data_IF_118539201963
#
_entry.id   IF_118539201963
#
_cell.length_a   1.000
_cell.length_b   1.000
_cell.length_c   1.000
_cell.angle_alpha   90.00
_cell.angle_beta   90.00
_cell.angle_gamma   90.00
#
_symmetry.space_group_name_H-M   'P 1'
#
loop_
_entity.id
_entity.type
_entity.pdbx_description
1 polymer ?
#
# COMPACT_ATOMS: atom_id res chain seq x y z
N UNK A 1 -81.05 -10.99 -10.26
CA UNK A 1 -79.90 -11.55 -10.22
C UNK A 1 -78.56 -10.71 -10.71
N UNK A 2 -78.13 -10.18 -9.56
CA UNK A 2 -77.18 -9.44 -9.95
C UNK A 2 -75.30 -10.26 -9.47
N UNK A 3 -75.02 -11.08 -10.34
CA UNK A 3 -73.81 -11.77 -9.95
C UNK A 3 -72.85 -10.39 -9.74
N UNK A 4 -72.61 -9.85 -8.65
CA UNK A 4 -71.37 -9.11 -8.79
C UNK A 4 -69.82 -9.93 -8.79
N UNK A 5 -69.13 -9.86 -9.79
CA UNK A 5 -68.10 -10.71 -10.06
C UNK A 5 -67.06 -9.50 -9.13
N UNK A 6 -66.63 -10.07 -7.89
CA UNK A 6 -65.92 -9.31 -6.81
C UNK A 6 -64.24 -9.46 -7.94
N UNK A 7 -63.89 -8.98 -8.41
CA UNK A 7 -62.22 -8.95 -9.25
C UNK A 7 -61.73 -9.09 -8.16
N UNK A 8 -61.19 -10.17 -8.12
CA UNK A 8 -59.84 -10.11 -6.79
C UNK A 8 -58.60 -9.29 -7.11
N UNK A 9 -58.39 -8.43 -5.67
CA UNK A 9 -57.32 -7.72 -6.17
C UNK A 9 -55.92 -9.04 -6.18
N UNK A 10 -56.06 -9.27 -7.41
CA UNK A 10 -54.85 -10.12 -7.73
C UNK A 10 -53.23 -9.52 -7.35
N UNK A 11 -52.49 -8.07 -7.12
CA UNK A 11 -51.89 -7.14 -7.35
C UNK A 11 -51.46 -7.43 -5.69
N UNK A 12 -50.95 -7.75 -4.91
CA UNK A 12 -50.66 -8.15 -3.90
C UNK A 12 -48.97 -7.23 -4.28
N UNK A 13 -49.02 -5.55 -4.15
CA UNK A 13 -48.16 -5.08 -4.09
C UNK A 13 -47.51 -5.36 -2.82
N UNK A 14 -46.35 -5.84 -2.82
CA UNK A 14 -45.50 -6.20 -1.50
C UNK A 14 -44.98 -4.61 -0.94
N UNK A 15 -45.77 -3.70 -0.34
CA UNK A 15 -45.51 -2.98 0.39
C UNK A 15 -44.14 -3.32 1.20
N UNK A 16 -42.91 -3.07 1.15
CA UNK A 16 -42.37 -3.16 2.21
C UNK A 16 -41.89 -2.19 2.81
N UNK A 17 -42.72 -2.36 4.28
CA UNK A 17 -42.08 -0.98 4.80
C UNK A 17 -40.23 -1.33 5.45
N UNK A 18 -39.66 -0.32 5.06
CA UNK A 18 -38.02 -0.33 5.50
C UNK A 18 -38.32 0.22 6.91
N UNK A 19 -36.99 -0.86 7.29
CA UNK A 19 -36.82 0.39 8.81
C UNK A 19 -36.08 1.67 8.42
N UNK A 20 -35.71 2.46 9.77
CA UNK A 20 -35.13 3.69 9.59
C UNK A 20 -33.65 2.82 9.79
N UNK A 21 -32.99 1.93 10.15
CA UNK A 21 -31.47 1.07 9.48
C UNK A 21 -31.49 1.02 7.76
N UNK A 22 -32.66 0.83 7.54
CA UNK A 22 -32.68 0.30 5.91
C UNK A 22 -32.10 1.69 5.53
N UNK A 23 -32.97 2.43 5.56
CA UNK A 23 -32.00 4.05 4.99
C UNK A 23 -31.00 4.13 5.45
N UNK A 24 -30.07 4.16 6.45
CA UNK A 24 -28.78 4.41 6.88
C UNK A 24 -28.26 4.34 5.58
N UNK A 25 -28.24 5.24 4.58
CA UNK A 25 -27.00 5.45 3.44
C UNK A 25 -26.04 5.36 3.89
N UNK A 26 -24.63 4.66 4.76
CA UNK A 26 -23.43 4.35 4.74
C UNK A 26 -22.85 4.97 3.43
N UNK A 27 -22.49 6.07 3.46
CA UNK A 27 -21.74 7.11 2.84
C UNK A 27 -20.48 6.59 3.09
N UNK A 28 -19.96 6.47 1.85
CA UNK A 28 -18.17 6.18 2.59
C UNK A 28 -17.36 6.93 1.74
N UNK A 29 -16.49 7.04 1.84
CA UNK A 29 -15.06 7.81 1.12
C UNK A 29 -14.17 6.80 1.38
N UNK A 30 -12.77 6.96 0.20
CA UNK A 30 -11.98 6.54 0.25
C UNK A 30 -10.68 6.82 0.01
N UNK A 31 -9.93 6.09 1.22
CA UNK A 31 -8.58 6.90 1.18
C UNK A 31 -7.25 5.87 0.81
N UNK A 32 -6.97 6.24 -0.68
CA UNK A 32 -5.67 5.68 -1.44
C UNK A 32 -4.55 6.16 -1.62
N UNK A 33 -3.03 5.16 -1.22
CA UNK A 33 -2.29 5.60 -1.56
C UNK A 33 -0.66 5.83 -0.19
N UNK A 34 -0.11 6.86 -0.18
CA UNK A 34 0.70 7.05 0.96
C UNK A 34 0.22 7.02 2.23
N UNK A 35 -0.67 6.47 2.40
CA UNK A 35 -1.33 6.41 3.77
C UNK A 35 -1.11 4.96 4.71
N UNK A 36 -0.89 5.07 5.81
CA UNK A 36 -0.86 3.96 6.78
C UNK A 36 -1.44 2.89 6.33
N UNK A 37 -3.30 3.17 6.48
CA UNK A 37 -4.27 2.07 6.41
C UNK A 37 -5.17 2.42 5.65
N UNK A 38 -5.04 2.10 3.51
CA UNK A 38 -5.62 2.59 2.74
C UNK A 38 -6.95 1.83 2.90
N UNK A 39 -7.91 2.04 2.53
CA UNK A 39 -9.45 1.62 2.28
C UNK A 39 -10.52 2.60 2.76
N UNK A 40 -11.18 2.03 2.43
CA UNK A 40 -13.40 2.41 2.60
C UNK A 40 -13.35 2.73 4.00
N UNK A 41 -14.12 4.30 4.20
CA UNK A 41 -14.55 4.72 6.05
C UNK A 41 -15.58 5.16 5.32
N UNK A 42 -16.08 4.91 6.65
CA UNK A 42 -17.54 5.46 6.78
C UNK A 42 -17.64 7.46 6.62
N UNK A 43 -18.40 7.53 5.99
CA UNK A 43 -18.33 9.23 5.96
C UNK A 43 -19.50 9.47 7.05
N UNK A 44 -18.86 10.78 7.81
CA UNK A 44 -19.75 11.75 8.88
C UNK A 44 -19.83 13.06 8.21
N UNK A 45 -21.05 13.37 8.37
CA UNK A 45 -21.08 14.72 8.39
C UNK A 45 -20.26 15.78 8.87
N UNK A 46 -20.02 16.79 8.24
CA UNK A 46 -18.97 17.59 8.32
C UNK A 46 -17.47 16.75 8.48
N UNK A 47 -17.03 15.88 8.07
CA UNK A 47 -15.65 15.64 7.96
C UNK A 47 -14.80 16.02 6.94
N UNK A 48 -13.88 16.51 7.76
CA UNK A 48 -13.00 17.25 7.03
C UNK A 48 -11.68 16.17 6.32
N UNK A 49 -10.63 16.65 5.23
CA UNK A 49 -9.58 15.96 4.94
C UNK A 49 -8.90 15.34 5.96
N UNK A 50 -8.80 16.35 6.82
CA UNK A 50 -7.50 16.04 8.33
C UNK A 50 -8.44 14.67 9.46
N UNK A 51 -9.91 14.70 9.42
CA UNK A 51 -10.17 13.29 10.00
C UNK A 51 -10.37 11.65 9.38
N UNK A 52 -10.49 12.42 7.64
CA UNK A 52 -10.12 11.03 7.03
C UNK A 52 -8.75 10.12 6.67
N UNK A 53 -7.94 11.41 6.76
CA UNK A 53 -6.57 10.95 6.51
C UNK A 53 -5.83 10.41 8.26
N UNK A 54 -6.28 10.88 9.30
CA UNK A 54 -6.24 10.41 10.22
C UNK A 54 -7.09 8.66 10.80
N UNK A 55 -8.14 8.70 10.25
CA UNK A 55 -8.95 7.32 10.01
C UNK A 55 -7.47 6.60 9.33
N UNK A 56 -6.92 6.93 8.62
CA UNK A 56 -6.42 6.32 7.71
C UNK A 56 -4.92 5.83 8.33
N UNK A 57 -4.93 6.64 9.59
CA UNK A 57 -3.64 6.37 9.76
C UNK A 57 -2.71 7.43 9.44
N UNK A 58 -2.79 8.14 8.94
CA UNK A 58 -1.97 9.50 9.35
C UNK A 58 -1.28 9.55 7.14
N UNK A 59 -0.47 10.19 7.13
CA UNK A 59 0.22 9.75 6.13
C UNK A 59 2.07 8.75 6.38
N UNK A 60 2.16 8.43 5.14
CA UNK A 60 3.55 7.77 5.36
C UNK A 60 4.08 8.76 4.82
N UNK A 61 5.95 8.51 5.14
CA UNK A 61 7.16 9.29 4.57
C UNK A 61 7.30 9.29 3.33
N UNK A 62 6.56 8.29 2.66
CA UNK A 62 6.53 8.32 0.78
C UNK A 62 5.76 9.79 0.33
N UNK A 63 4.62 9.94 1.14
CA UNK A 63 4.27 11.35 0.58
C UNK A 63 4.37 12.44 1.15
N UNK A 64 5.96 12.46 1.90
CA UNK A 64 7.02 13.72 2.05
C UNK A 64 7.10 14.30 0.26
N UNK A 65 6.57 16.07 0.41
CA UNK A 65 6.71 16.45 -0.83
C UNK A 65 6.32 16.12 -1.57
N UNK A 66 4.83 15.27 -1.82
CA UNK A 66 3.79 15.03 -2.47
C UNK A 66 2.48 15.87 -2.59
N UNK A 67 1.84 15.21 -2.85
CA UNK A 67 0.05 16.36 -3.34
C UNK A 67 -0.82 14.73 -2.53
N UNK A 68 -2.07 15.26 -1.99
CA UNK A 68 -3.34 14.84 -2.02
C UNK A 68 -4.31 15.33 -2.82
N UNK A 69 -4.56 14.73 -3.71
CA UNK A 69 -5.75 14.90 -4.80
C UNK A 69 -7.15 14.45 -3.95
N UNK A 70 -8.12 15.27 -4.28
CA UNK A 70 -9.36 14.82 -4.10
C UNK A 70 -10.35 15.15 -5.35
N UNK A 71 -11.08 13.60 -5.43
CA UNK A 71 -11.79 13.49 -7.06
C UNK A 71 -13.02 13.06 -6.05
N UNK A 72 -13.85 14.04 -6.80
CA UNK A 72 -15.43 14.29 -6.55
C UNK A 72 -16.37 13.66 -7.48
N UNK A 73 -17.69 13.12 -7.21
CA UNK A 73 -18.08 12.74 -8.52
C UNK A 73 -19.39 14.23 -8.37
N UNK A 74 -19.23 15.35 -10.14
CA UNK A 74 -19.88 16.37 -9.96
C UNK A 74 -21.41 16.03 -10.24
N UNK A 75 -21.30 14.89 -11.66
CA UNK A 75 -22.85 14.89 -12.25
C UNK A 75 -22.64 13.07 -12.54
N UNK A 76 -24.01 12.52 -13.24
CA UNK A 76 -23.99 11.02 -13.77
C UNK A 76 -24.35 11.39 -14.87
N UNK A 77 -24.09 10.83 -15.98
CA UNK A 77 -24.00 10.86 -17.36
C UNK A 77 -25.45 10.42 -17.37
N UNK A 78 -26.50 10.69 -17.72
CA UNK A 78 -28.00 10.42 -17.99
C UNK A 78 -27.87 9.51 -19.32
N UNK A 79 -27.41 10.12 -20.62
CA UNK A 79 -27.25 10.00 -21.83
C UNK A 79 -26.46 8.71 -21.97
N UNK A 80 -25.78 8.32 -21.44
CA UNK A 80 -25.38 6.62 -21.57
C UNK A 80 -26.83 5.74 -21.27
N UNK A 81 -26.68 4.63 -21.42
CA UNK A 81 -27.81 3.15 -21.44
C UNK A 81 -27.12 2.90 -19.90
N UNK A 82 -25.94 3.02 -19.26
CA UNK A 82 -25.52 3.17 -17.47
C UNK A 82 -25.09 4.45 -17.12
N UNK A 83 -26.04 4.56 -16.00
CA UNK A 83 -25.60 5.86 -14.99
C UNK A 83 -23.77 5.68 -14.61
N UNK A 84 -23.18 6.53 -15.50
CA UNK A 84 -21.70 6.10 -15.38
C UNK A 84 -21.08 7.77 -14.19
N UNK A 85 -20.57 7.52 -13.40
CA UNK A 85 -20.46 8.72 -12.31
C UNK A 85 -19.57 9.72 -13.27
N UNK A 86 -19.63 11.00 -13.86
CA UNK A 86 -18.42 11.49 -13.96
C UNK A 86 -17.32 12.18 -12.58
N UNK A 87 -15.87 12.17 -12.35
CA UNK A 87 -15.43 12.97 -11.46
C UNK A 87 -14.51 13.92 -11.85
N UNK A 88 -14.56 14.75 -11.14
CA UNK A 88 -13.64 16.02 -11.21
C UNK A 88 -12.53 16.32 -10.07
N UNK A 89 -11.14 16.11 -10.29
CA UNK A 89 -10.29 16.55 -9.16
C UNK A 89 -10.83 17.99 -8.88
N UNK A 90 -11.56 17.77 -7.44
CA UNK A 90 -11.80 19.43 -6.80
C UNK A 90 -10.90 20.13 -5.57
N UNK A 91 -9.46 19.47 -5.45
CA UNK A 91 -8.90 19.76 -4.76
C UNK A 91 -7.45 18.99 -4.58
N UNK A 92 -6.60 19.99 -4.66
CA UNK A 92 -5.28 19.47 -4.92
C UNK A 92 -4.43 20.06 -4.01
N UNK A 93 -3.67 19.47 -2.92
CA UNK A 93 -3.05 19.72 -1.63
C UNK A 93 -1.25 19.42 -1.90
N UNK A 94 -0.87 20.21 -1.52
CA UNK A 94 0.88 19.87 -1.51
C UNK A 94 0.73 19.48 0.24
N UNK A 95 1.53 18.31 0.33
CA UNK A 95 2.50 17.64 1.45
C UNK A 95 3.61 18.52 1.86
N UNK A 96 3.62 18.91 2.73
CA UNK A 96 5.00 19.48 3.51
C UNK A 96 6.22 18.59 4.08
N UNK A 97 7.54 18.92 3.65
CA UNK A 97 8.57 17.62 4.09
C UNK A 97 8.41 17.20 5.29
N UNK A 98 7.52 18.02 6.44
CA UNK A 98 7.41 17.73 7.75
C UNK A 98 5.90 16.43 7.68
N UNK A 99 5.42 16.42 6.59
CA UNK A 99 4.08 15.41 6.14
C UNK A 99 2.38 16.46 6.96
N UNK A 100 3.20 17.66 7.14
CA UNK A 100 2.10 18.77 7.25
C UNK A 100 1.15 19.35 5.98
N UNK A 101 0.35 19.39 6.11
CA UNK A 101 -1.07 20.04 5.29
C UNK A 101 -0.60 21.46 6.14
N UNK A 102 -1.33 22.09 4.92
CA UNK A 102 -2.28 23.75 4.78
C UNK A 102 -3.22 23.55 6.32
N UNK A 103 -3.35 24.93 7.21
CA UNK A 103 -4.47 24.61 7.85
C UNK A 103 -5.91 24.50 6.83
N UNK A 104 -5.83 25.29 5.51
CA UNK A 104 -7.24 25.17 4.49
C UNK A 104 -6.92 24.13 4.04
N UNK A 105 -6.27 23.09 4.19
CA UNK A 105 -6.69 22.50 3.23
C UNK A 105 -7.04 21.14 4.49
N UNK A 106 -6.56 21.14 5.66
CA UNK A 106 -6.82 20.03 6.60
C UNK A 106 -8.33 20.67 7.27
N UNK A 107 -9.09 22.04 7.09
CA UNK A 107 -10.01 22.20 7.24
C UNK A 107 -11.03 22.11 6.18
N UNK A 108 -10.40 21.61 4.88
CA UNK A 108 -11.49 20.72 3.63
C UNK A 108 -12.49 19.96 4.00
N UNK A 109 -14.00 20.28 3.95
CA UNK A 109 -14.81 19.62 3.89
C UNK A 109 -15.25 18.74 3.12
N UNK A 110 -15.38 17.37 3.11
CA UNK A 110 -15.14 16.12 2.33
C UNK A 110 -16.92 16.23 2.18
N UNK A 111 -17.52 15.10 0.74
CA UNK A 111 -18.66 15.20 0.56
C UNK A 111 -18.56 13.30 0.86
N UNK A 112 -20.02 12.85 0.61
CA UNK A 112 -20.48 11.60 0.35
C UNK A 112 -19.70 10.93 -1.08
N UNK A 113 -18.98 9.42 -0.79
CA UNK A 113 -18.21 9.00 -2.19
C UNK A 113 -16.99 9.56 -2.63
N UNK A 114 -16.79 11.21 -1.87
CA UNK A 114 -15.12 11.65 -2.31
C UNK A 114 -13.94 10.70 -2.05
N UNK A 115 -13.13 10.62 -3.13
CA UNK A 115 -12.04 9.72 -3.24
C UNK A 115 -10.72 10.60 -3.18
N UNK A 116 -9.65 10.51 -2.17
CA UNK A 116 -8.58 10.44 -1.76
C UNK A 116 -7.47 9.96 -1.84
N UNK A 117 -6.46 10.71 -2.94
CA UNK A 117 -5.67 10.10 -3.60
C UNK A 117 -4.23 10.81 -2.85
N UNK A 118 -3.52 10.21 -2.09
CA UNK A 118 -2.05 10.52 -1.15
C UNK A 118 -1.14 9.88 -2.33
N UNK A 119 -0.32 11.01 -3.45
CA UNK A 119 0.85 10.80 -3.99
C UNK A 119 1.59 10.05 -3.32
N UNK A 120 2.60 9.23 -3.62
CA UNK A 120 4.20 9.00 -3.26
C UNK A 120 4.58 9.98 -4.03
N UNK A 121 5.69 10.33 -3.24
CA UNK A 121 7.10 10.93 -4.27
C UNK A 121 7.88 9.98 -4.33
N UNK A 122 7.96 10.38 -6.07
CA UNK A 122 8.64 9.36 -7.17
C UNK A 122 10.51 9.35 -6.65
N UNK A 123 10.98 10.72 -5.65
CA UNK A 123 12.30 10.89 -5.19
C UNK A 123 12.28 10.17 -4.14
N UNK A 124 11.12 9.54 -3.33
CA UNK A 124 11.44 8.84 -2.10
C UNK A 124 12.31 7.48 -2.17
N UNK A 125 13.16 7.25 -1.33
CA UNK A 125 14.21 6.26 -0.96
C UNK A 125 13.95 5.47 0.20
N UNK A 126 13.32 4.13 0.31
CA UNK A 126 12.97 3.89 1.60
C UNK A 126 14.62 3.80 2.30
N UNK A 127 14.12 3.60 3.32
CA UNK A 127 15.80 3.30 4.61
C UNK A 127 16.03 2.04 4.71
N UNK A 128 16.88 1.47 4.10
CA UNK A 128 17.39 0.30 4.08
C UNK A 128 18.31 -0.36 5.22
N UNK A 129 18.32 -1.12 5.61
CA UNK A 129 19.01 -1.54 7.42
C UNK A 129 19.49 -2.97 6.73
N UNK A 130 20.82 -2.89 7.66
CA UNK A 130 21.40 -4.32 7.58
C UNK A 130 22.09 -4.85 8.18
N UNK A 131 21.77 -6.30 8.61
CA UNK A 131 22.63 -6.40 9.54
C UNK A 131 23.90 -6.92 9.67
N UNK A 132 24.25 -7.20 10.51
CA UNK A 132 26.14 -7.04 10.27
C UNK A 132 26.29 -8.30 11.75
N UNK A 133 26.49 -9.37 11.40
CA UNK A 133 27.00 -10.70 12.47
C UNK A 133 28.14 -11.18 12.86
N UNK A 134 28.13 -11.26 13.50
CA UNK A 134 29.97 -12.52 13.75
C UNK A 134 31.13 -11.46 13.98
N UNK A 135 32.39 -11.38 13.90
CA UNK A 135 33.24 -11.27 14.41
C UNK A 135 33.86 -9.99 13.64
N UNK A 136 32.46 -8.87 13.82
CA UNK A 136 33.02 -6.99 13.91
C UNK A 136 32.80 -6.97 15.43
N UNK A 137 33.97 -5.41 15.99
CA UNK A 137 33.59 -5.06 16.71
C UNK A 137 32.50 -4.49 17.71
N UNK A 138 31.59 -4.11 16.54
CA UNK A 138 30.34 -3.87 16.94
C UNK A 138 29.04 -4.22 16.01
N UNK A 139 28.69 -6.10 16.30
CA UNK A 139 27.72 -6.32 15.65
C UNK A 139 26.36 -5.53 15.97
N UNK A 140 25.52 -5.60 15.00
CA UNK A 140 23.96 -5.33 15.04
C UNK A 140 23.38 -4.69 13.59
N UNK A 141 22.16 -3.68 13.83
CA UNK A 141 21.71 -3.28 12.71
C UNK A 141 22.16 -1.42 11.80
N UNK A 142 22.93 -2.06 10.48
CA UNK A 142 23.16 -0.80 10.23
C UNK A 142 22.49 -0.03 9.14
N UNK A 143 21.82 1.30 9.18
CA UNK A 143 21.23 1.85 7.98
C UNK A 143 22.20 2.00 6.80
N UNK A 144 21.71 1.67 5.32
CA UNK A 144 22.71 2.31 4.41
C UNK A 144 22.48 3.32 3.94
N UNK A 145 23.55 4.26 3.94
CA UNK A 145 23.55 5.68 3.74
C UNK A 145 23.40 6.21 2.24
N UNK A 146 23.74 5.55 1.82
CA UNK A 146 23.89 5.57 -0.04
C UNK A 146 23.53 5.00 -1.25
N UNK A 147 22.72 4.34 -2.24
CA UNK A 147 22.82 3.06 -2.57
C UNK A 147 23.63 2.13 -2.90
N UNK A 148 24.52 2.35 -2.93
CA UNK A 148 25.91 1.85 -3.69
C UNK A 148 27.16 1.88 -2.52
N UNK A 149 26.56 1.92 -1.33
CA UNK A 149 27.39 1.78 -0.32
C UNK A 149 28.08 0.25 -0.18
N UNK A 150 29.65 0.39 -0.36
CA UNK A 150 30.22 -1.13 -0.23
C UNK A 150 30.27 -1.64 1.31
N UNK A 151 30.43 -2.61 1.23
CA UNK A 151 30.09 -3.31 2.76
C UNK A 151 31.35 -3.29 3.42
N UNK A 152 32.97 -2.69 2.87
CA UNK A 152 33.67 -2.61 3.27
C UNK A 152 33.62 -1.28 4.28
N UNK A 153 32.54 -0.21 3.81
CA UNK A 153 32.23 0.95 4.41
C UNK A 153 31.36 0.56 5.34
N UNK A 154 30.72 -0.53 5.57
CA UNK A 154 29.70 -1.27 6.66
C UNK A 154 30.69 -1.52 7.66
N UNK A 155 31.60 -2.40 7.28
CA UNK A 155 32.71 -3.10 8.20
C UNK A 155 33.49 -2.36 8.73
N UNK A 156 34.09 -0.82 8.15
CA UNK A 156 34.16 0.25 8.97
C UNK A 156 33.74 0.91 9.84
N UNK A 157 32.19 0.80 9.84
CA UNK A 157 31.40 1.67 10.25
C UNK A 157 31.12 0.90 11.98
N UNK A 158 31.19 -0.15 11.70
CA UNK A 158 31.10 -1.60 12.86
C UNK A 158 32.29 -1.55 13.63
N UNK A 159 33.27 -0.76 13.42
CA UNK A 159 34.80 -0.68 14.06
C UNK A 159 36.01 -1.86 13.69
N UNK A 160 35.90 -2.44 12.51
CA UNK A 160 35.99 -3.13 11.87
C UNK A 160 36.08 -4.55 12.32
N UNK A 161 36.81 -5.76 11.70
CA UNK A 161 37.17 -7.23 12.13
C UNK A 161 37.79 -6.93 13.16
N UNK A 162 37.68 -8.31 14.05
CA UNK A 162 38.19 -8.89 15.05
C UNK A 162 39.27 -9.28 15.04
N UNK A 163 40.21 -9.65 15.73
CA UNK A 163 41.29 -10.88 15.25
C UNK A 163 41.44 -12.22 15.00
N UNK A 164 39.68 -12.70 15.51
CA UNK A 164 39.62 -14.05 15.14
C UNK A 164 38.79 -14.12 13.84
N UNK A 165 38.57 -12.77 12.71
CA UNK A 165 37.47 -12.73 11.70
C UNK A 165 38.26 -13.71 10.74
N UNK A 166 37.36 -14.54 10.19
CA UNK A 166 37.86 -15.17 8.68
C UNK A 166 37.43 -14.81 7.99
N UNK A 167 38.14 -14.19 6.62
CA UNK A 167 37.49 -13.77 5.51
C UNK A 167 36.89 -14.38 4.63
N UNK A 168 37.50 -15.67 4.32
CA UNK A 168 37.10 -16.50 3.27
C UNK A 168 35.21 -17.04 3.62
N UNK A 169 35.17 -16.70 5.05
CA UNK A 169 34.01 -17.21 5.73
C UNK A 169 33.29 -16.44 5.75
N UNK A 170 33.23 -15.46 5.11
CA UNK A 170 32.12 -14.36 4.61
C UNK A 170 31.18 -14.84 4.27
N UNK A 171 29.95 -14.46 4.93
CA UNK A 171 28.84 -14.97 3.89
C UNK A 171 27.81 -13.31 3.71
N UNK A 172 26.98 -13.42 2.84
CA UNK A 172 26.14 -12.14 2.70
C UNK A 172 24.52 -12.73 2.35
N UNK A 173 23.92 -12.50 3.05
CA UNK A 173 22.47 -13.36 3.10
C UNK A 173 21.70 -11.81 2.48
N UNK A 174 20.20 -12.39 1.73
CA UNK A 174 19.70 -11.37 0.91
C UNK A 174 18.50 -11.88 1.11
N UNK A 175 17.52 -11.45 2.00
CA UNK A 175 15.52 -11.62 1.91
C UNK A 175 15.54 -11.52 0.31
N UNK A 176 14.90 -12.41 -0.50
CA UNK A 176 14.51 -12.21 -1.59
C UNK A 176 12.40 -11.72 -1.09
N UNK A 177 12.20 -11.23 -1.78
CA UNK A 177 10.83 -11.41 -1.68
C UNK A 177 9.88 -11.34 -2.74
N UNK A 178 9.14 -12.15 -3.34
CA UNK A 178 8.88 -12.74 -4.42
C UNK A 178 7.50 -12.00 -5.19
N UNK A 179 7.51 -10.83 -5.87
CA UNK A 179 6.74 -10.08 -6.23
C UNK A 179 6.40 -10.66 -7.62
N UNK A 180 5.16 -10.11 -8.15
CA UNK A 180 4.56 -10.86 -9.64
C UNK A 180 5.88 -10.04 -10.71
N UNK A 181 5.92 -8.94 -10.11
CA UNK A 181 7.73 -8.30 -10.84
C UNK A 181 8.31 -9.01 -11.50
N UNK A 182 8.80 -9.93 -10.12
CA UNK A 182 10.14 -10.65 -9.89
C UNK A 182 9.83 -12.12 -10.89
N UNK A 183 8.94 -12.54 -11.19
CA UNK A 183 8.59 -13.74 -11.31
C UNK A 183 9.50 -13.92 -12.48
N UNK A 184 9.91 -13.09 -13.61
CA UNK A 184 10.57 -13.57 -15.13
C UNK A 184 11.92 -13.58 -14.74
N UNK A 185 12.24 -12.87 -13.56
CA UNK A 185 13.60 -12.91 -12.95
C UNK A 185 13.69 -14.33 -12.39
N UNK A 186 13.13 -14.63 -11.87
CA UNK A 186 13.55 -16.25 -10.52
C UNK A 186 13.16 -17.51 -12.21
N UNK A 187 12.45 -17.41 -13.39
CA UNK A 187 13.03 -18.24 -14.15
C UNK A 187 14.00 -18.52 -14.56
N UNK A 188 14.68 -16.91 -14.83
CA UNK A 188 15.94 -16.94 -15.43
C UNK A 188 17.18 -17.47 -14.40
N UNK A 189 16.90 -17.59 -13.24
CA UNK A 189 17.67 -17.92 -12.23
C UNK A 189 18.14 -19.39 -12.68
N UNK A 190 19.92 -19.41 -12.30
CA UNK A 190 20.34 -20.84 -12.47
C UNK A 190 20.09 -21.30 -11.35
N UNK A 191 18.87 -21.68 -10.78
CA UNK A 191 18.56 -23.28 -9.87
C UNK A 191 18.01 -23.55 -10.08
N UNK A 192 17.66 -24.97 -9.50
CA UNK A 192 16.81 -26.17 -9.79
C UNK A 192 15.03 -25.87 -9.83
N UNK A 193 15.19 -26.63 -11.18
CA UNK A 193 13.61 -26.18 -11.40
C UNK A 193 12.16 -26.60 -10.53
N UNK A 194 12.95 -27.86 -9.45
CA UNK A 194 12.16 -27.69 -8.22
C UNK A 194 12.11 -26.33 -7.30
N UNK A 195 13.21 -25.93 -6.89
CA UNK A 195 13.23 -24.45 -6.18
C UNK A 195 12.52 -23.63 -6.97
N UNK A 196 12.24 -23.37 -7.91
CA UNK A 196 11.77 -22.43 -8.95
C UNK A 196 10.34 -22.62 -8.29
N UNK A 197 9.68 -23.48 -8.98
CA UNK A 197 8.62 -23.96 -8.46
C UNK A 197 7.74 -23.68 -6.91
N UNK A 198 9.27 -24.19 -6.27
CA UNK A 198 8.63 -23.64 -4.54
C UNK A 198 8.37 -22.25 -4.59
N UNK A 199 9.59 -21.35 -5.14
CA UNK A 199 9.24 -19.78 -4.80
C UNK A 199 8.13 -19.08 -5.48
N UNK A 200 7.96 -19.98 -6.69
CA UNK A 200 6.50 -19.17 -7.18
C UNK A 200 5.32 -19.81 -6.64
N UNK A 201 5.38 -20.79 -5.89
CA UNK A 201 3.89 -21.01 -5.25
C UNK A 201 3.78 -21.44 -4.01
N UNK A 202 5.11 -21.07 -3.54
CA UNK A 202 5.06 -20.61 -1.53
C UNK A 202 6.10 -19.64 -1.21
N UNK A 203 6.01 -18.12 -1.73
CA UNK A 203 7.37 -17.62 -0.87
C UNK A 203 7.66 -17.64 0.36
N UNK A 204 6.84 -18.40 1.25
CA UNK A 204 7.46 -18.48 2.89
C UNK A 204 8.07 -19.46 2.63
N UNK A 205 8.10 -20.66 2.10
CA UNK A 205 8.76 -21.66 1.87
C UNK A 205 10.40 -21.26 1.04
N UNK A 206 10.16 -20.10 0.26
CA UNK A 206 11.29 -20.19 -0.19
C UNK A 206 12.44 -19.50 1.07
N UNK A 207 12.04 -18.87 2.04
CA UNK A 207 13.22 -18.63 2.78
C UNK A 207 13.98 -20.10 3.52
N UNK A 208 13.32 -20.63 3.36
CA UNK A 208 14.01 -22.06 3.87
C UNK A 208 14.94 -22.97 2.72
N UNK A 209 15.08 -22.33 1.48
CA UNK A 209 16.42 -22.46 0.73
C UNK A 209 17.18 -21.42 0.51
N UNK A 210 17.56 -20.63 1.03
CA UNK A 210 18.18 -19.56 0.81
C UNK A 210 19.84 -19.85 0.66
N UNK A 211 20.65 -20.82 0.98
CA UNK A 211 21.43 -21.72 0.71
C UNK A 211 21.82 -21.82 -0.89
N UNK A 212 20.73 -22.58 -1.66
CA UNK A 212 20.70 -22.34 -3.15
C UNK A 212 21.07 -21.02 -4.01
N UNK A 213 20.26 -20.27 -3.59
CA UNK A 213 20.26 -18.43 -4.16
C UNK A 213 21.30 -18.25 -3.96
N UNK A 214 22.03 -18.01 -2.73
CA UNK A 214 23.28 -17.81 -1.74
C UNK A 214 24.24 -17.85 -3.35
N UNK A 215 24.33 -19.74 -3.40
CA UNK A 215 25.53 -19.81 -5.00
C UNK A 215 25.53 -18.80 -5.59
N UNK A 216 23.87 -18.61 -6.46
CA UNK A 216 23.67 -18.09 -7.34
C UNK A 216 24.28 -16.61 -7.48
N UNK A 217 23.98 -15.91 -6.05
CA UNK A 217 24.67 -14.44 -6.07
C UNK A 217 26.44 -14.33 -5.85
N UNK A 218 26.57 -15.70 -5.73
CA UNK A 218 28.19 -15.42 -5.26
C UNK A 218 28.99 -15.91 -6.51
N UNK A 219 28.33 -15.92 -7.70
CA UNK A 219 28.62 -16.36 -8.95
C UNK A 219 28.35 -14.86 -10.07
N UNK A 220 27.81 -14.19 -9.58
CA UNK A 220 27.53 -12.66 -10.24
C UNK A 220 28.64 -11.78 -9.87
N UNK A 221 29.15 -11.37 -8.89
CA UNK A 221 30.27 -11.02 -8.60
C UNK A 221 31.77 -11.38 -8.19
#
# INVERSE_FOLDING_TARGET
RDESESRGLGDVYKRQIMSIDDFDDNFNISVEGAVRNPGDFNFGDGMSLQSALFLAGGLTQQAEGSRVEISRIMEYDINSNKLKPRRAIVKNVKVGNDLVLSQEAENFELQPYDQIFVRSNPDFEPVINVQILGEVKYPGTYSILRKNEKISSLIKRSGGLTSYAYLDGVKMYRKFEVTAENNEEIKDMNISDELKRTILNDPEAASIYTEELESYNNEIF
#
